data_IF_892225091677
#
_entry.id   IF_892225091677
#
_cell.length_a   1.000
_cell.length_b   1.000
_cell.length_c   1.000
_cell.angle_alpha   90.00
_cell.angle_beta   90.00
_cell.angle_gamma   90.00
#
_symmetry.space_group_name_H-M   'P 1'
#
loop_
_entity.id
_entity.type
_entity.pdbx_description
1 polymer ?
#
# COMPACT_ATOMS: atom_id res chain seq x y z
N UNK A 1 5.78 -8.55 0.83
CA UNK A 1 4.84 -9.51 1.07
C UNK A 1 3.98 -9.90 0.09
N UNK A 2 3.20 -11.20 -0.16
CA UNK A 2 2.18 -10.56 -1.19
C UNK A 2 1.07 -11.80 -1.03
N UNK A 3 -0.20 -11.55 -0.86
CA UNK A 3 -1.38 -12.72 -1.14
C UNK A 3 -2.58 -12.67 -2.48
N UNK A 4 -2.60 -13.75 -2.93
CA UNK A 4 -3.59 -14.00 -3.45
C UNK A 4 -4.81 -14.05 -3.14
N UNK A 5 -5.93 -13.52 -3.64
CA UNK A 5 -7.44 -13.99 -3.34
C UNK A 5 -8.16 -14.73 -4.88
N UNK A 6 -7.77 -15.71 -4.35
CA UNK A 6 -8.51 -16.90 -5.34
C UNK A 6 -9.64 -16.14 -5.62
N UNK A 7 -10.79 -15.87 -5.01
CA UNK A 7 -12.13 -15.25 -5.55
C UNK A 7 -12.27 -14.31 -6.63
N UNK A 8 -11.26 -13.42 -6.19
CA UNK A 8 -11.52 -12.03 -7.04
C UNK A 8 -10.02 -12.29 -8.12
N UNK A 9 -9.22 -12.91 -8.09
CA UNK A 9 -7.96 -12.96 -8.91
C UNK A 9 -7.46 -11.61 -8.69
N UNK A 10 -7.41 -11.32 -8.18
CA UNK A 10 -6.30 -9.80 -7.46
C UNK A 10 -5.26 -10.66 -6.11
N UNK A 11 -4.34 -9.71 -6.96
CA UNK A 11 -2.91 -9.93 -5.97
C UNK A 11 -2.50 -8.75 -4.76
N UNK A 12 -2.40 -8.68 -3.57
CA UNK A 12 -2.44 -7.49 -3.09
C UNK A 12 -0.67 -7.90 -2.59
N UNK A 13 0.03 -6.79 -2.81
CA UNK A 13 1.55 -7.00 -2.72
C UNK A 13 1.35 -5.41 -1.67
N UNK A 14 2.51 -5.74 -0.26
CA UNK A 14 2.54 -5.68 0.65
C UNK A 14 3.98 -4.95 0.37
N UNK A 15 4.52 -3.68 0.52
CA UNK A 15 5.81 -3.32 0.24
C UNK A 15 6.32 -2.54 1.45
N UNK A 16 7.89 -3.12 1.38
CA UNK A 16 8.47 -3.22 3.04
C UNK A 16 9.97 -2.54 2.59
N UNK A 17 10.70 -1.28 3.29
CA UNK A 17 11.89 -1.16 2.80
C UNK A 17 12.98 -2.32 3.22
N UNK A 18 13.55 -2.48 2.00
CA UNK A 18 14.22 -4.20 2.31
C UNK A 18 15.30 -3.84 3.75
N UNK A 19 15.74 -2.88 4.07
CA UNK A 19 16.73 -2.69 5.18
C UNK A 19 16.08 -2.37 6.63
N UNK A 20 15.00 -1.63 6.93
CA UNK A 20 14.31 -1.17 8.16
C UNK A 20 12.96 -2.51 8.05
N UNK A 21 12.69 -2.85 6.87
CA UNK A 21 11.03 -3.69 7.40
C UNK A 21 10.38 -2.77 7.88
N UNK A 22 10.05 -1.44 7.36
CA UNK A 22 9.63 -0.24 7.67
C UNK A 22 8.54 -0.64 6.31
N UNK A 23 7.09 -0.62 6.43
CA UNK A 23 5.60 -0.57 5.51
C UNK A 23 5.89 0.59 4.63
N UNK A 24 5.91 0.61 3.21
CA UNK A 24 5.58 1.51 2.25
C UNK A 24 4.91 1.56 1.40
N UNK A 25 3.89 0.79 1.72
CA UNK A 25 2.59 0.64 1.36
C UNK A 25 2.11 -0.10 0.49
N UNK A 26 0.81 -0.30 0.03
CA UNK A 26 0.24 -1.73 -1.16
C UNK A 26 -0.14 -1.13 -2.17
N UNK A 27 -0.15 -2.25 -3.09
CA UNK A 27 -0.80 -2.35 -4.54
C UNK A 27 -1.70 -3.14 -3.92
N UNK A 28 -3.02 -3.53 -4.89
CA UNK A 28 -3.27 -4.41 -5.57
C UNK A 28 -3.58 -4.91 -6.91
N UNK A 29 -3.43 -5.77 -7.95
CA UNK A 29 -3.28 -5.78 -8.73
C UNK A 29 -3.94 -7.45 -9.30
N UNK A 30 -4.43 -6.89 -10.59
CA UNK A 30 -5.53 -8.36 -11.15
C UNK A 30 -4.61 -8.99 -12.03
N UNK A 31 -4.33 -10.36 -11.22
CA UNK A 31 -3.44 -11.27 -11.81
C UNK A 31 -3.72 -12.10 -12.59
N UNK A 32 -5.24 -12.75 -12.49
CA UNK A 32 -5.93 -13.35 -13.50
C UNK A 32 -6.94 -12.70 -13.89
N UNK A 33 -7.59 -12.70 -15.19
CA UNK A 33 -8.40 -12.03 -15.83
C UNK A 33 -9.76 -11.85 -15.39
N UNK A 34 -10.69 -10.75 -14.93
CA UNK A 34 -11.88 -10.81 -14.67
C UNK A 34 -12.46 -10.20 -15.56
N UNK A 35 -13.99 -10.33 -15.37
CA UNK A 35 -14.81 -9.45 -15.84
C UNK A 35 -14.90 -7.85 -15.77
N UNK A 36 -14.33 -7.13 -15.21
CA UNK A 36 -13.95 -5.90 -15.24
C UNK A 36 -12.83 -5.25 -15.66
N UNK A 37 -11.55 -6.37 -14.84
CA UNK A 37 -10.46 -6.01 -14.67
C UNK A 37 -9.69 -6.78 -15.86
N UNK A 38 -8.31 -5.94 -16.99
CA UNK A 38 -7.71 -7.20 -17.47
C UNK A 38 -6.60 -6.98 -16.60
N UNK A 39 -5.94 -8.60 -16.74
CA UNK A 39 -4.57 -9.13 -16.04
C UNK A 39 -3.87 -7.75 -16.34
N UNK A 40 -3.15 -7.22 -15.28
CA UNK A 40 -2.05 -6.36 -15.08
C UNK A 40 -2.54 -4.99 -14.48
N UNK A 41 -3.91 -4.93 -14.56
CA UNK A 41 -4.91 -3.68 -14.28
C UNK A 41 -4.37 -3.47 -12.57
N UNK A 42 -3.85 -2.49 -12.04
CA UNK A 42 -3.58 -2.08 -10.66
C UNK A 42 -4.66 -1.22 -10.34
N UNK A 43 -5.39 -2.46 -9.25
CA UNK A 43 -7.08 -1.97 -8.74
C UNK A 43 -7.10 -0.94 -7.41
N UNK A 44 -5.73 -0.90 -6.77
CA UNK A 44 -5.70 -0.62 -6.06
C UNK A 44 -3.98 0.26 -5.00
N UNK A 45 -4.28 1.06 -5.08
CA UNK A 45 -2.69 1.78 -4.01
C UNK A 45 -2.58 2.72 -3.00
N UNK A 46 -1.88 2.73 -1.88
CA UNK A 46 -1.27 3.04 -1.30
C UNK A 46 0.24 3.51 -1.00
N UNK A 47 0.57 4.74 -0.83
CA UNK A 47 1.60 5.17 -0.42
C UNK A 47 1.82 5.77 0.60
N UNK A 48 2.99 5.54 1.94
CA UNK A 48 2.95 6.25 2.64
C UNK A 48 4.43 7.46 2.13
N UNK A 49 3.87 8.50 2.23
CA UNK A 49 4.70 9.37 1.57
C UNK A 49 5.50 10.28 3.17
N UNK A 50 5.25 10.70 4.37
CA UNK A 50 5.80 10.63 5.24
C UNK A 50 5.49 9.87 6.47
N UNK A 51 6.25 9.69 7.37
CA UNK A 51 5.93 9.75 9.00
C UNK A 51 6.36 10.31 9.97
N UNK A 52 6.10 10.70 10.92
CA UNK A 52 6.17 11.63 11.85
C UNK A 52 5.91 11.34 13.80
N UNK A 53 6.66 11.40 14.68
CA UNK A 53 6.26 11.32 15.97
C UNK A 53 5.34 13.24 16.12
N UNK A 54 4.18 13.35 16.95
CA UNK A 54 4.56 14.46 17.42
C UNK A 54 4.27 14.14 18.69
N UNK A 55 4.24 15.17 20.09
CA UNK A 55 4.23 15.30 21.13
C UNK A 55 2.90 15.50 22.00
N UNK A 56 2.26 16.16 21.38
CA UNK A 56 0.62 16.72 21.61
C UNK A 56 -0.71 16.32 20.63
N UNK A 57 -1.54 16.12 21.08
CA UNK A 57 -2.79 16.26 20.70
C UNK A 57 -3.35 17.33 19.67
N UNK A 58 -3.31 16.40 18.25
CA UNK A 58 -3.44 17.95 17.42
C UNK A 58 -2.58 18.39 16.85
N UNK A 59 -1.09 18.41 17.15
CA UNK A 59 -0.01 18.89 16.70
C UNK A 59 0.30 18.58 14.91
N UNK A 60 0.54 19.04 14.39
CA UNK A 60 0.76 18.93 12.80
C UNK A 60 2.04 18.58 12.55
N UNK A 61 2.75 17.49 12.22
CA UNK A 61 3.60 16.91 11.82
C UNK A 61 4.40 17.66 10.88
N UNK A 62 5.79 18.24 11.03
CA UNK A 62 7.12 19.06 10.27
C UNK A 62 6.14 20.25 10.43
N UNK A 63 5.57 20.76 10.87
CA UNK A 63 5.19 22.36 11.25
C UNK A 63 5.89 22.95 12.12
N UNK A 64 7.27 22.45 11.86
CA UNK A 64 8.13 23.12 12.90
C UNK A 64 8.15 24.77 12.34
N UNK A 65 7.62 25.62 13.62
CA UNK A 65 7.17 27.59 13.06
C UNK A 65 8.60 28.13 12.55
#
# INVERSE_FOLDING_TARGET
IARLDEQSGQRTEWIFDKKTYAFLGERSVQVEPSETFKKGTVTFTIAITQRAVVNEMKEVPGQAG
#
